data_IF_465990853152
#
_entry.id   IF_465990853152
#
_cell.length_a   1.000
_cell.length_b   1.000
_cell.length_c   1.000
_cell.angle_alpha   90.00
_cell.angle_beta   90.00
_cell.angle_gamma   90.00
#
_symmetry.space_group_name_H-M   'P 1'
#
loop_
_entity.id
_entity.type
_entity.pdbx_description
1 polymer ?
#
# COMPACT_ATOMS: atom_id res chain seq x y z
N UNK A 1 13.87 47.13 -4.77
CA UNK A 1 14.85 45.71 -4.31
C UNK A 1 14.30 45.21 -3.65
N UNK A 2 13.54 45.76 -2.94
CA UNK A 2 12.60 45.10 -1.56
C UNK A 2 11.14 44.27 -2.05
N UNK A 3 10.43 45.08 -3.10
CA UNK A 3 9.41 45.10 -3.40
C UNK A 3 9.81 43.21 -4.60
N UNK A 4 11.24 42.47 -5.12
CA UNK A 4 11.22 41.47 -5.83
C UNK A 4 11.34 40.74 -4.67
N UNK A 5 12.22 41.24 -3.27
CA UNK A 5 11.98 40.52 -2.17
C UNK A 5 11.06 39.17 -1.65
N UNK A 6 9.98 40.60 -1.30
CA UNK A 6 8.49 40.55 -0.55
C UNK A 6 8.28 38.91 -1.54
N UNK A 7 7.88 39.37 -2.98
CA UNK A 7 7.20 38.62 -3.98
C UNK A 7 7.78 37.19 -3.81
N UNK A 8 9.70 36.68 -3.94
CA UNK A 8 10.49 36.09 -3.36
C UNK A 8 9.36 35.06 -2.09
N UNK A 9 9.45 35.40 -1.24
CA UNK A 9 9.28 35.12 0.08
C UNK A 9 8.02 34.94 -0.01
N UNK A 10 7.19 35.69 -0.74
CA UNK A 10 5.48 34.86 -0.09
C UNK A 10 5.71 33.40 -1.28
N UNK A 11 6.06 33.26 -2.47
CA UNK A 11 5.62 31.88 -3.64
C UNK A 11 6.72 30.94 -2.55
N UNK A 12 8.00 31.50 -1.75
CA UNK A 12 8.43 30.10 -0.90
C UNK A 12 7.68 29.80 0.15
N UNK A 13 7.42 30.71 0.72
CA UNK A 13 5.72 30.67 1.68
C UNK A 13 4.58 29.64 1.17
N UNK A 14 4.34 30.08 0.04
CA UNK A 14 2.96 29.51 -0.60
C UNK A 14 3.57 28.18 -0.79
N UNK A 15 4.60 27.93 -1.52
CA UNK A 15 4.73 26.54 -1.95
C UNK A 15 4.72 25.56 -0.75
N UNK A 16 5.86 25.87 0.38
CA UNK A 16 5.53 25.43 1.48
C UNK A 16 4.47 25.24 2.24
N UNK A 17 3.24 26.16 2.25
CA UNK A 17 1.51 25.73 2.39
C UNK A 17 1.83 24.55 1.63
N UNK A 18 1.68 24.35 0.31
CA UNK A 18 0.75 23.51 -0.63
C UNK A 18 1.24 22.18 -0.33
N UNK A 19 2.89 22.12 -0.40
CA UNK A 19 3.39 20.81 0.24
C UNK A 19 3.21 20.07 1.67
N UNK A 20 3.03 20.95 2.24
CA UNK A 20 2.09 20.59 3.97
C UNK A 20 0.70 19.76 3.80
N UNK A 21 -0.17 20.67 2.92
CA UNK A 21 -1.70 20.36 2.65
C UNK A 21 -1.86 18.76 1.86
N UNK A 22 -0.74 18.76 0.97
CA UNK A 22 -0.61 17.53 0.25
C UNK A 22 -0.10 16.29 1.40
N UNK A 23 0.58 16.17 1.85
CA UNK A 23 1.30 15.58 2.76
C UNK A 23 -0.48 15.40 4.27
N UNK A 24 -0.69 16.33 4.47
CA UNK A 24 -1.22 16.22 5.33
C UNK A 24 -2.85 15.76 4.98
N UNK A 25 -3.50 15.44 3.52
CA UNK A 25 -4.28 14.94 3.06
C UNK A 25 -4.21 14.06 2.47
N UNK A 26 -2.79 12.95 2.08
CA UNK A 26 -2.29 12.60 1.88
C UNK A 26 -2.44 11.24 3.04
N UNK A 27 -2.17 11.65 4.27
CA UNK A 27 -2.14 10.72 5.41
C UNK A 27 -3.77 10.69 6.34
N UNK A 28 -4.31 11.70 5.71
CA UNK A 28 -5.90 12.13 6.24
C UNK A 28 -6.67 11.18 5.46
N UNK A 29 -6.54 11.01 4.08
CA UNK A 29 -6.74 9.98 2.98
C UNK A 29 -6.47 8.19 2.68
N UNK A 30 -5.54 8.04 3.15
CA UNK A 30 -4.46 7.01 3.54
C UNK A 30 -5.64 6.18 4.76
N UNK A 31 -5.38 7.08 6.25
CA UNK A 31 -6.71 6.58 7.09
C UNK A 31 -7.91 6.08 6.72
N UNK A 32 -8.58 6.81 5.69
CA UNK A 32 -9.84 6.69 5.60
C UNK A 32 -9.97 5.71 4.81
N UNK A 33 -8.77 5.91 3.95
CA UNK A 33 -8.98 4.33 2.99
C UNK A 33 -9.13 3.02 3.49
N UNK A 34 -8.19 2.82 5.48
CA UNK A 34 -8.27 1.95 5.79
C UNK A 34 -9.67 1.20 5.98
N UNK A 35 -10.63 2.24 6.02
CA UNK A 35 -12.30 1.93 6.73
C UNK A 35 -13.02 1.11 5.90
N UNK A 36 -12.97 1.41 4.38
CA UNK A 36 -13.28 0.48 3.32
C UNK A 36 -12.65 -0.67 3.20
N UNK A 37 -11.29 -0.70 3.58
CA UNK A 37 -10.36 -1.78 3.49
C UNK A 37 -11.22 -3.14 4.34
N UNK A 38 -11.18 -2.55 5.31
CA UNK A 38 -11.40 -3.50 6.71
C UNK A 38 -13.21 -3.68 6.52
N UNK A 39 -13.88 -2.88 5.70
CA UNK A 39 -15.19 -3.43 5.54
C UNK A 39 -15.43 -4.55 4.57
N UNK A 40 -14.55 -4.33 3.45
CA UNK A 40 -14.66 -5.20 2.05
C UNK A 40 -14.12 -6.89 2.71
N UNK A 41 -12.75 -6.41 4.12
CA UNK A 41 -12.44 -8.08 4.41
C UNK A 41 -13.45 -8.23 5.45
N UNK A 42 -14.44 -7.34 6.14
CA UNK A 42 -14.74 -8.28 6.95
C UNK A 42 -16.09 -8.79 6.41
N UNK A 43 -16.89 -7.96 5.01
CA UNK A 43 -17.75 -8.26 4.49
C UNK A 43 -17.65 -10.02 3.68
N UNK A 44 -16.07 -9.66 3.23
CA UNK A 44 -16.10 -10.42 2.33
C UNK A 44 -15.80 -12.21 3.00
N UNK A 45 -15.17 -12.25 4.49
CA UNK A 45 -14.87 -13.54 5.00
C UNK A 45 -16.54 -13.62 5.46
N UNK A 46 -17.41 -12.75 5.87
CA UNK A 46 -18.41 -13.11 6.59
C UNK A 46 -19.47 -13.78 5.41
N UNK A 47 -19.22 -12.88 4.31
CA UNK A 47 -20.46 -13.94 3.80
C UNK A 47 -20.10 -15.00 2.41
N UNK A 48 -18.59 -15.02 2.63
CA UNK A 48 -17.80 -16.28 2.05
C UNK A 48 -18.04 -16.06 0.43
N UNK A 49 -17.41 -14.68 0.11
CA UNK A 49 -17.40 -14.23 -1.36
C UNK A 49 -16.86 -15.64 -2.11
N UNK A 50 -17.69 -15.77 -3.08
CA UNK A 50 -16.09 -16.57 -4.02
C UNK A 50 -15.17 -16.39 -4.43
N UNK A 51 -14.48 -16.31 -4.30
CA UNK A 51 -13.13 -15.51 -4.96
C UNK A 51 -12.98 -16.60 -5.67
N UNK A 52 -12.42 -15.69 -7.07
CA UNK A 52 -11.89 -16.58 -8.11
C UNK A 52 -10.05 -16.97 -7.60
N UNK A 53 -9.79 -18.38 -8.00
CA UNK A 53 -8.52 -18.96 -7.20
C UNK A 53 -7.87 -19.03 -8.67
N UNK A 54 -6.22 -19.11 -8.75
CA UNK A 54 -5.18 -19.49 -9.21
C UNK A 54 -5.31 -18.90 -10.08
N UNK A 55 -4.93 -18.96 -11.71
CA UNK A 55 -4.31 -17.77 -12.78
C UNK A 55 -5.83 -17.17 -13.14
N UNK A 56 -6.56 -17.52 -13.42
CA UNK A 56 -8.25 -16.90 -13.82
C UNK A 56 -8.03 -15.82 -13.04
N UNK A 57 -8.03 -15.83 -11.40
CA UNK A 57 -8.37 -15.09 -10.10
C UNK A 57 -7.62 -13.96 -10.42
N UNK A 58 -6.01 -14.18 -10.62
CA UNK A 58 -4.76 -13.50 -10.67
C UNK A 58 -5.09 -12.55 -11.74
N UNK A 59 -5.42 -12.82 -13.19
CA UNK A 59 -6.01 -12.16 -13.94
C UNK A 59 -6.90 -11.05 -13.81
N UNK A 60 -7.98 -11.63 -13.10
CA UNK A 60 -9.05 -10.80 -13.31
C UNK A 60 -8.83 -9.67 -11.84
N UNK A 61 -7.92 -10.18 -11.07
CA UNK A 61 -7.59 -9.35 -10.00
C UNK A 61 -6.58 -8.28 -10.45
N UNK A 62 -5.65 -8.63 -11.91
CA UNK A 62 -4.80 -7.90 -12.12
C UNK A 62 -5.81 -6.85 -12.75
N UNK A 63 -6.57 -7.41 -13.83
CA UNK A 63 -7.51 -6.52 -14.95
C UNK A 63 -8.15 -5.33 -13.90
N UNK A 64 -8.66 -5.85 -12.76
CA UNK A 64 -9.79 -5.00 -12.42
C UNK A 64 -8.67 -3.90 -11.42
N UNK A 65 -7.85 -4.43 -10.62
CA UNK A 65 -6.76 -3.15 -9.75
C UNK A 65 -5.80 -2.11 -10.93
N UNK A 66 -5.66 -2.51 -12.31
CA UNK A 66 -5.49 -2.06 -12.78
C UNK A 66 -6.04 -0.57 -13.48
N UNK A 67 -7.76 -1.49 -13.70
CA UNK A 67 -8.60 -0.89 -14.14
C UNK A 67 -9.49 0.63 -13.57
N UNK A 68 -9.00 0.25 -11.80
CA UNK A 68 -9.04 1.45 -10.81
C UNK A 68 -8.27 2.01 -10.28
N UNK A 69 -6.34 1.80 -10.47
CA UNK A 69 -5.39 2.47 -10.97
C UNK A 69 -5.43 3.58 -12.04
N UNK A 70 -5.76 2.98 -12.98
CA UNK A 70 -6.28 4.20 -14.35
C UNK A 70 -7.46 5.37 -13.68
N UNK A 71 -8.48 4.36 -13.63
CA UNK A 71 -9.56 5.29 -13.10
C UNK A 71 -9.38 6.18 -11.80
N UNK A 72 -8.71 6.08 -11.02
CA UNK A 72 -8.29 6.84 -9.65
C UNK A 72 -7.44 7.95 -10.41
N UNK A 73 -6.43 7.64 -11.04
CA UNK A 73 -5.31 8.71 -11.55
C UNK A 73 -5.90 9.45 -12.77
N UNK A 74 -6.76 9.01 -13.50
CA UNK A 74 -7.53 9.88 -14.42
C UNK A 74 -8.29 11.29 -13.74
N UNK A 75 -8.78 10.07 -12.44
CA UNK A 75 -9.91 11.40 -11.62
C UNK A 75 -9.27 12.00 -10.57
N UNK A 76 -7.84 11.75 -10.92
CA UNK A 76 -7.03 12.44 -8.98
C UNK A 76 -7.48 13.99 -8.97
N UNK A 77 -7.81 14.88 -10.02
CA UNK A 77 -8.36 16.22 -9.92
C UNK A 77 -9.64 16.69 -9.47
N UNK A 78 -11.10 15.24 -9.46
CA UNK A 78 -11.84 15.69 -8.84
C UNK A 78 -12.08 14.95 -7.56
N UNK A 79 -13.07 15.16 -6.89
CA UNK A 79 -13.79 14.46 -5.96
C UNK A 79 -14.46 13.05 -6.30
N UNK A 80 -14.60 12.68 -7.52
CA UNK A 80 -14.56 11.65 -8.22
C UNK A 80 -13.49 10.51 -7.85
N UNK A 81 -12.17 11.19 -7.60
CA UNK A 81 -11.29 10.16 -7.69
C UNK A 81 -10.91 9.97 -6.23
N UNK A 82 -11.29 10.57 -5.17
CA UNK A 82 -11.49 10.17 -3.64
C UNK A 82 -12.40 8.91 -3.43
N UNK A 83 -13.28 8.83 -4.36
CA UNK A 83 -14.76 8.14 -4.51
C UNK A 83 -14.04 6.72 -4.84
N UNK A 84 -13.47 6.81 -6.29
CA UNK A 84 -12.69 5.63 -6.86
C UNK A 84 -11.47 4.95 -5.94
N UNK A 85 -10.43 5.98 -5.21
CA UNK A 85 -10.09 5.21 -4.20
C UNK A 85 -10.70 4.66 -3.09
N UNK A 86 -11.89 5.07 -2.48
CA UNK A 86 -12.36 4.20 -1.68
C UNK A 86 -12.75 3.27 -2.11
N UNK A 87 -13.60 3.35 -3.37
CA UNK A 87 -14.25 1.60 -4.11
C UNK A 87 -12.72 0.60 -4.21
N UNK A 88 -11.74 1.15 -4.58
CA UNK A 88 -10.75 0.32 -4.93
C UNK A 88 -10.09 -0.08 -3.80
N UNK A 89 -10.52 0.67 -2.62
CA UNK A 89 -9.51 0.16 -1.30
C UNK A 89 -10.97 -0.87 -1.10
N UNK A 90 -12.29 -1.06 -0.56
CA UNK A 90 -13.04 -1.85 -0.43
C UNK A 90 -12.70 -2.75 -0.87
N UNK A 91 -12.41 -2.83 -2.33
CA UNK A 91 -12.21 -4.00 -3.53
C UNK A 91 -11.02 -4.93 -3.12
N UNK A 92 -9.88 -4.11 -2.97
CA UNK A 92 -8.62 -4.70 -2.23
C UNK A 92 -8.94 -5.26 -1.23
N UNK A 93 -9.69 -4.91 0.18
CA UNK A 93 -10.27 -5.52 1.26
C UNK A 93 -11.19 -6.73 0.76
N UNK A 94 -11.64 -7.06 0.22
CA UNK A 94 -12.78 -8.19 -0.70
C UNK A 94 -11.56 -9.44 -0.96
N UNK A 95 -10.30 -9.14 -1.95
CA UNK A 95 -9.27 -9.57 -2.18
C UNK A 95 -8.69 -10.28 -1.04
N UNK A 96 -8.64 -9.50 -0.03
CA UNK A 96 -8.10 -10.07 0.82
C UNK A 96 -8.37 -11.54 1.70
N UNK A 97 -9.96 -12.33 1.58
CA UNK A 97 -10.80 -12.55 2.37
C UNK A 97 -10.01 -14.38 1.68
N UNK A 98 -9.53 -14.71 0.83
CA UNK A 98 -9.00 -16.33 1.00
C UNK A 98 -8.02 -16.46 1.85
N UNK A 99 -7.11 -15.08 1.93
CA UNK A 99 -5.93 -14.83 2.85
C UNK A 99 -6.47 -14.93 4.53
N UNK A 100 -7.42 -14.10 5.02
CA UNK A 100 -7.73 -14.15 5.88
C UNK A 100 -8.90 -15.04 6.38
N UNK A 101 -9.38 -15.78 5.56
CA UNK A 101 -10.06 -17.28 5.94
C UNK A 101 -8.81 -17.88 6.30
N UNK A 102 -8.01 -18.09 5.41
CA UNK A 102 -7.12 -19.13 5.82
C UNK A 102 -6.28 -18.89 7.54
N UNK A 103 -6.31 -17.63 7.50
CA UNK A 103 -5.43 -17.14 8.72
C UNK A 103 -6.40 -17.16 9.74
N UNK A 104 -7.78 -17.11 10.06
CA UNK A 104 -8.65 -17.68 10.65
C UNK A 104 -8.90 -19.01 11.14
N UNK A 105 -8.35 -19.76 10.28
CA UNK A 105 -8.38 -21.25 10.87
C UNK A 105 -7.28 -21.21 11.83
N UNK A 106 -6.47 -20.79 11.65
CA UNK A 106 -5.69 -21.03 13.13
C UNK A 106 -5.95 -20.62 14.46
N UNK A 107 -6.03 -21.35 15.80
CA UNK A 107 -6.59 -21.21 16.83
C UNK A 107 -6.51 -19.68 17.22
N UNK A 108 -5.25 -19.31 16.98
CA UNK A 108 -4.97 -17.57 17.37
C UNK A 108 -4.96 -16.54 15.95
N UNK A 109 -5.61 -17.14 14.84
CA UNK A 109 -5.85 -16.20 13.82
C UNK A 109 -6.37 -14.54 13.88
N UNK A 110 -7.08 -14.26 15.06
CA UNK A 110 -7.31 -12.92 15.49
C UNK A 110 -6.37 -12.12 15.88
N UNK A 111 -5.26 -13.09 16.51
CA UNK A 111 -4.38 -12.01 16.87
C UNK A 111 -3.30 -12.17 16.10
N UNK A 112 -3.14 -13.17 14.88
CA UNK A 112 -1.91 -13.03 13.49
C UNK A 112 -2.34 -11.69 13.01
N UNK A 113 -3.63 -11.11 12.72
CA UNK A 113 -4.33 -10.35 12.00
C UNK A 113 -3.97 -8.85 12.91
N UNK A 114 -3.85 -8.63 13.86
CA UNK A 114 -3.64 -7.63 15.23
C UNK A 114 -1.86 -7.58 14.16
N UNK A 115 -1.06 -8.64 14.91
CA UNK A 115 0.32 -8.24 14.86
C UNK A 115 0.56 -7.82 13.69
N UNK A 116 0.14 -8.23 12.23
CA UNK A 116 -0.13 -7.56 10.87
C UNK A 116 0.00 -6.44 10.91
N UNK A 117 -1.45 -6.28 11.26
CA UNK A 117 -1.64 -4.93 11.34
C UNK A 117 -1.02 -3.99 12.20
N UNK A 118 -0.79 -4.25 13.31
CA UNK A 118 0.36 -3.34 14.33
C UNK A 118 1.61 -3.10 13.53
N UNK A 119 2.02 -4.24 13.13
CA UNK A 119 3.54 -4.62 12.90
C UNK A 119 3.46 -3.35 10.92
N UNK A 120 2.76 -3.30 10.31
CA UNK A 120 2.46 -2.66 8.96
C UNK A 120 2.32 -1.42 9.84
N UNK A 121 1.70 -0.88 10.82
CA UNK A 121 1.43 0.49 11.11
C UNK A 121 2.77 0.84 11.75
N UNK A 122 4.03 0.44 12.51
CA UNK A 122 4.62 0.31 13.08
C UNK A 122 5.75 0.58 11.82
N UNK A 123 5.75 -0.52 10.98
CA UNK A 123 6.68 0.19 10.02
C UNK A 123 6.36 1.03 8.78
N UNK A 124 5.31 1.46 8.86
CA UNK A 124 4.72 3.09 7.85
C UNK A 124 5.32 4.10 8.57
N UNK A 125 4.82 4.31 9.89
CA UNK A 125 5.21 5.15 10.53
C UNK A 125 6.71 5.13 11.09
N UNK A 126 7.78 4.84 11.31
CA UNK A 126 8.97 4.46 11.35
C UNK A 126 9.68 5.35 10.12
N UNK A 127 9.45 4.74 8.53
CA UNK A 127 10.04 4.74 7.50
C UNK A 127 9.35 6.12 7.40
N UNK A 128 8.05 6.57 7.13
CA UNK A 128 7.26 7.75 6.87
C UNK A 128 8.22 8.86 7.85
N UNK A 129 8.70 9.02 8.95
CA UNK A 129 9.59 9.54 10.12
C UNK A 129 10.81 9.81 9.53
N UNK A 130 11.63 8.80 8.97
CA UNK A 130 12.56 9.00 8.57
C UNK A 130 12.74 9.77 7.05
N UNK A 131 11.86 9.49 6.52
CA UNK A 131 11.59 9.95 5.35
C UNK A 131 11.18 11.42 5.24
N UNK A 132 10.66 12.11 6.06
CA UNK A 132 10.04 13.44 6.28
C UNK A 132 11.35 14.14 6.75
N UNK A 133 12.36 14.00 7.71
CA UNK A 133 13.57 14.58 8.28
C UNK A 133 14.75 14.27 7.37
N UNK A 134 14.64 13.11 6.43
CA UNK A 134 15.80 12.43 6.31
C UNK A 134 16.28 13.58 5.01
N UNK A 135 17.69 14.35 4.87
CA UNK A 135 18.03 14.70 3.69
C UNK A 135 18.59 14.19 2.60
N UNK A 136 18.62 12.62 2.75
CA UNK A 136 19.45 11.57 1.77
C UNK A 136 18.44 11.55 0.56
N UNK A 137 18.50 11.54 -0.79
CA UNK A 137 17.66 11.19 -2.12
C UNK A 137 17.34 9.61 -1.81
N UNK A 138 16.44 8.98 -2.04
CA UNK A 138 16.20 7.43 -2.31
C UNK A 138 15.38 6.94 -3.52
N UNK A 139 15.76 8.12 -4.55
CA UNK A 139 15.36 7.53 -5.94
C UNK A 139 16.04 6.40 -6.26
N UNK A 140 17.68 6.06 -5.99
CA UNK A 140 18.54 5.04 -6.62
C UNK A 140 17.70 4.00 -5.49
N UNK A 141 16.92 3.96 -4.46
CA UNK A 141 16.78 2.93 -3.64
C UNK A 141 15.26 2.21 -4.19
N UNK A 142 14.87 3.30 -4.93
CA UNK A 142 13.27 3.22 -5.77
C UNK A 142 13.56 2.60 -7.21
N UNK A 143 14.56 2.68 -7.98
CA UNK A 143 15.08 2.54 -8.76
C UNK A 143 15.30 1.11 -8.49
N UNK A 144 16.23 0.50 -7.34
CA UNK A 144 16.46 -0.62 -7.48
C UNK A 144 15.25 -1.64 -6.86
N UNK A 145 14.32 -1.23 -6.10
CA UNK A 145 13.05 -1.58 -5.71
C UNK A 145 12.13 -2.05 -6.94
N UNK A 146 11.90 -1.02 -7.66
CA UNK A 146 11.23 -1.17 -9.24
C UNK A 146 11.59 -2.33 -9.69
N UNK A 147 13.17 -2.63 -10.21
CA UNK A 147 13.65 -4.06 -10.10
C UNK A 147 13.28 -4.88 -9.53
N UNK A 148 13.17 -5.07 -8.27
CA UNK A 148 12.77 -6.34 -7.51
C UNK A 148 11.53 -6.42 -7.44
N UNK A 149 10.70 -5.66 -7.55
CA UNK A 149 8.92 -5.43 -7.98
C UNK A 149 8.25 -6.44 -8.91
N UNK A 150 9.25 -6.21 -10.16
CA UNK A 150 9.01 -7.06 -11.07
C UNK A 150 9.62 -8.73 -10.92
N UNK A 151 10.56 -8.68 -10.63
CA UNK A 151 10.79 -9.92 -9.97
C UNK A 151 9.75 -10.75 -8.94
N UNK A 152 9.57 -10.08 -8.25
CA UNK A 152 8.31 -10.56 -7.48
C UNK A 152 7.08 -11.02 -7.59
N UNK A 153 6.43 -10.00 -8.98
CA UNK A 153 5.41 -9.70 -9.42
C UNK A 153 5.54 -11.57 -10.79
N UNK A 154 6.85 -11.62 -11.27
CA UNK A 154 7.06 -13.07 -12.17
C UNK A 154 7.36 -14.58 -11.27
N UNK A 155 7.90 -13.96 -9.51
CA UNK A 155 7.94 -15.37 -9.18
C UNK A 155 6.58 -15.62 -8.45
N UNK A 156 5.76 -14.42 -8.13
CA UNK A 156 3.82 -14.65 -7.68
C UNK A 156 3.37 -15.13 -8.48
N UNK A 157 3.65 -14.68 -10.26
CA UNK A 157 2.98 -15.48 -11.34
C UNK A 157 3.53 -17.07 -11.26
N UNK A 158 4.66 -17.46 -11.43
CA UNK A 158 5.39 -18.41 -11.38
C UNK A 158 4.60 -19.91 -10.07
N UNK A 159 4.98 -18.99 -8.98
CA UNK A 159 4.04 -19.86 -7.80
C UNK A 159 3.09 -20.14 -7.53
N UNK A 160 2.11 -19.74 -8.47
CA UNK A 160 0.26 -20.09 -8.67
C UNK A 160 0.42 -21.35 -9.26
N UNK A 161 1.45 -21.70 -10.21
CA UNK A 161 1.68 -23.41 -10.63
C UNK A 161 2.21 -23.90 -9.96
N UNK A 162 3.61 -23.57 -9.19
CA UNK A 162 4.44 -24.43 -8.63
C UNK A 162 3.89 -24.52 -7.08
N UNK A 163 3.13 -23.89 -6.44
CA UNK A 163 2.12 -24.06 -4.98
C UNK A 163 3.63 -24.44 -3.69
N UNK A 164 4.82 -23.42 -4.20
CA UNK A 164 5.93 -23.75 -3.22
C UNK A 164 5.78 -23.09 -2.28
N UNK A 165 5.58 -23.42 -0.68
CA UNK A 165 5.69 -22.69 0.48
C UNK A 165 6.83 -22.01 0.84
N UNK A 166 7.72 -22.43 0.27
CA UNK A 166 9.19 -21.37 1.01
C UNK A 166 9.26 -20.34 -0.43
N UNK A 167 8.80 -20.83 -1.74
CA UNK A 167 8.33 -19.51 -2.46
C UNK A 167 7.71 -18.76 -2.03
N UNK A 168 6.96 -18.57 -1.64
CA UNK A 168 5.69 -18.12 -0.63
C UNK A 168 6.27 -17.06 0.41
N UNK A 169 6.94 -17.34 1.11
CA UNK A 169 7.40 -16.88 2.42
C UNK A 169 8.49 -15.82 1.72
N UNK A 170 9.47 -16.44 0.73
CA UNK A 170 10.72 -15.74 0.30
C UNK A 170 10.43 -14.22 -0.22
N UNK A 171 8.99 -14.38 -1.34
CA UNK A 171 8.58 -13.35 -1.75
C UNK A 171 7.36 -12.71 -1.04
N UNK A 172 7.00 -13.05 0.20
CA UNK A 172 6.52 -12.11 1.58
C UNK A 172 7.89 -11.28 2.34
N UNK A 173 9.22 -11.95 2.52
CA UNK A 173 9.84 -11.21 2.84
C UNK A 173 10.49 -9.92 1.98
N UNK A 174 10.91 -10.63 0.77
CA UNK A 174 11.40 -9.32 -0.21
C UNK A 174 10.07 -8.46 -0.67
N UNK A 175 8.91 -8.62 -0.31
CA UNK A 175 8.14 -7.86 -0.73
C UNK A 175 7.98 -6.86 0.37
N UNK A 176 8.25 -6.94 1.55
CA UNK A 176 8.24 -6.28 2.94
C UNK A 176 9.36 -4.96 2.55
N UNK A 177 10.52 -5.34 2.15
CA UNK A 177 11.66 -5.07 2.02
C UNK A 177 11.45 -3.88 0.69
N UNK A 178 10.79 -3.82 -0.01
CA UNK A 178 10.35 -3.46 -1.54
C UNK A 178 9.50 -2.28 -1.09
N UNK A 179 8.26 -2.71 -0.64
CA UNK A 179 7.69 -1.75 -0.51
C UNK A 179 8.11 -1.12 0.84
N UNK A 180 8.63 -1.51 2.17
CA UNK A 180 9.39 -0.70 2.97
C UNK A 180 10.41 0.78 2.31
N UNK A 181 10.72 0.43 1.06
CA UNK A 181 11.33 1.11 0.35
C UNK A 181 10.88 2.02 -0.57
N UNK A 182 9.67 1.50 -1.39
CA UNK A 182 8.86 2.24 -2.36
C UNK A 182 8.14 3.53 -0.86
N UNK A 183 7.50 3.53 0.47
CA UNK A 183 7.55 4.11 1.46
C UNK A 183 8.06 5.33 1.58
N UNK A 184 9.38 4.61 1.83
CA UNK A 184 10.31 5.98 1.93
C UNK A 184 10.43 6.62 1.00
N UNK A 185 10.59 6.40 -0.26
CA UNK A 185 10.94 7.00 -1.81
C UNK A 185 9.40 7.94 -1.75
N UNK A 186 8.55 7.69 -1.39
CA UNK A 186 7.15 8.40 -2.12
C UNK A 186 7.01 9.11 -1.08
N UNK A 187 7.11 9.07 0.50
CA UNK A 187 6.67 10.18 1.41
C UNK A 187 8.12 11.20 1.35
N UNK A 188 9.07 10.67 0.91
CA UNK A 188 10.39 12.12 0.45
C UNK A 188 9.55 12.42 -0.33
N UNK A 189 9.25 12.11 -1.08
CA UNK A 189 8.87 12.02 -2.87
C UNK A 189 7.52 13.93 -2.47
N UNK A 190 7.00 13.59 -1.97
CA UNK A 190 5.51 14.18 -1.16
C UNK A 190 6.06 15.44 -0.47
N UNK A 191 7.18 15.05 0.64
CA UNK A 191 7.35 16.12 1.26
C UNK A 191 8.60 17.13 0.53
N UNK A 192 9.05 16.52 -0.20
CA UNK A 192 9.95 17.33 -1.61
C UNK A 192 9.42 18.15 -2.49
N UNK A 193 7.53 17.90 -2.77
CA UNK A 193 7.17 18.27 -3.60
C UNK A 193 7.10 17.47 -4.89
N UNK A 194 7.53 16.90 -5.13
CA UNK A 194 7.37 15.95 -6.17
C UNK A 194 6.53 15.07 -6.42
N UNK A 195 5.56 15.26 -5.54
CA UNK A 195 4.11 14.60 -5.86
C UNK A 195 3.59 15.52 -5.02
N UNK A 196 2.32 15.92 -6.31
CA UNK A 196 1.33 17.47 -5.65
C UNK A 196 0.25 16.79 -5.46
N UNK A 197 -0.25 15.44 -5.77
CA UNK A 197 -1.43 15.37 -5.73
C UNK A 197 -2.40 13.97 -4.76
N UNK A 198 -2.70 14.60 -3.70
CA UNK A 198 -2.52 13.57 -2.38
C UNK A 198 -3.53 12.53 -2.67
N UNK A 199 -4.06 12.27 -4.00
CA UNK A 199 -5.15 10.89 -4.49
C UNK A 199 -4.20 10.03 -4.81
N UNK A 200 -3.02 10.72 -6.19
CA UNK A 200 -2.34 9.65 -6.54
C UNK A 200 -0.97 9.22 -5.08
N UNK A 201 -0.74 9.97 -4.27
CA UNK A 201 0.23 9.65 -3.26
C UNK A 201 -0.30 8.96 -2.22
N UNK A 202 -1.88 9.23 -1.92
CA UNK A 202 -2.38 7.70 -1.73
C UNK A 202 -2.62 6.50 -1.60
N UNK A 203 -3.05 6.59 -3.23
CA UNK A 203 -2.78 5.41 -3.76
C UNK A 203 -1.49 4.40 -4.26
N UNK A 204 -0.35 5.22 -4.22
CA UNK A 204 0.81 4.72 -4.17
C UNK A 204 1.18 4.18 -2.77
N UNK A 205 0.93 5.20 -1.51
CA UNK A 205 0.98 4.76 0.00
C UNK A 205 0.00 3.35 0.29
N UNK A 206 -1.12 3.25 0.06
CA UNK A 206 -1.88 2.83 -0.01
C UNK A 206 -1.41 1.31 -0.67
N UNK A 207 -0.96 1.27 -1.73
CA UNK A 207 -0.07 -0.33 -2.14
C UNK A 207 0.06 -0.74 -1.46
N UNK A 208 1.83 0.28 -1.01
CA UNK A 208 2.53 -0.06 -0.33
C UNK A 208 2.13 -0.35 1.20
N UNK A 209 1.42 -0.24 2.08
CA UNK A 209 1.28 -0.59 2.97
C UNK A 209 -0.06 -1.90 3.07
N UNK A 210 -0.37 -2.02 1.94
CA UNK A 210 -1.50 -3.15 1.47
C UNK A 210 -0.36 -4.61 1.58
N UNK A 211 0.41 -4.31 0.57
CA UNK A 211 1.28 -5.49 0.56
C UNK A 211 1.99 -6.20 1.66
N UNK A 212 2.80 -5.11 2.49
CA UNK A 212 3.46 -4.98 3.56
C UNK A 212 2.75 -6.24 4.91
N UNK A 213 0.90 -5.82 4.62
CA UNK A 213 0.18 -5.80 5.83
C UNK A 213 0.35 -7.69 5.50
N UNK A 214 -0.23 -8.22 3.89
CA UNK A 214 -0.30 -9.41 3.41
C UNK A 214 0.74 -10.24 3.58
N UNK A 215 1.97 -9.55 3.39
CA UNK A 215 3.28 -10.48 3.61
C UNK A 215 3.56 -10.50 4.72
N UNK A 216 3.44 -9.75 6.00
CA UNK A 216 3.62 -10.29 7.44
C UNK A 216 2.43 -10.81 7.44
N UNK A 217 1.18 -10.76 7.33
CA UNK A 217 0.27 -11.58 7.54
C UNK A 217 0.46 -13.18 7.12
N UNK A 218 1.43 -13.43 5.92
CA UNK A 218 1.30 -14.81 5.13
C UNK A 218 3.29 -15.68 6.14
N UNK A 219 3.39 -14.23 6.55
CA UNK A 219 4.87 -15.11 7.34
C UNK A 219 4.34 -15.71 8.91
N UNK A 220 3.73 -13.99 9.42
CA UNK A 220 3.13 -14.79 10.76
C UNK A 220 2.59 -15.98 11.14
N UNK A 221 1.48 -16.46 9.41
CA UNK A 221 0.31 -17.25 9.22
C UNK A 221 1.48 -18.47 8.98
N UNK A 222 2.61 -18.59 8.79
CA UNK A 222 3.35 -19.90 8.15
C UNK A 222 4.62 -20.14 9.63
N UNK A 223 4.70 -18.92 10.36
CA UNK A 223 5.96 -18.95 11.63
C UNK A 223 5.20 -19.22 13.19
N UNK A 224 3.74 -18.92 12.84
CA UNK A 224 3.30 -18.44 14.36
C UNK A 224 1.57 -18.74 14.40
N UNK A 225 1.77 -19.59 13.50
CA UNK A 225 -0.04 -20.01 13.06
C UNK A 225 0.07 -21.45 14.22
N UNK A 226 -1.13 -21.46 14.93
CA UNK A 226 -1.01 -22.74 16.13
C UNK A 226 -2.34 -23.20 15.09
N UNK A 227 -2.42 -24.53 14.91
CA UNK A 227 -2.98 -25.56 14.58
C UNK A 227 -3.72 -26.82 15.79
N UNK A 228 -4.50 -25.69 16.48
CA UNK A 228 -4.90 -26.76 17.47
C UNK A 228 -6.68 -26.40 17.32
#
# INVERSE_FOLDING_TARGET
MEYNLNKTLDQSAGRQVARNSVLRNTYWLLALSMIPTVLGAAIGVAFGVPMPRGFIGALLFLGIAFGFIWAIEKNKHSGAGVALLLGFTFFMGLMLTPLLNRTLGYGNGGTLIMLAFGGTASIFAVLASIATVSKRDFSGVAKFAFVGLVLIILASLANIFFQIPALTLTISVLAIGIFSAFILYDVQRIVNGGETNYISATLALYLDVYNIFTSLLQILGFTSGNRE
#
